data_IF_426467964038
#
_entry.id   IF_426467964038
#
_cell.length_a   1.000
_cell.length_b   1.000
_cell.length_c   1.000
_cell.angle_alpha   90.00
_cell.angle_beta   90.00
_cell.angle_gamma   90.00
#
_symmetry.space_group_name_H-M   'P 1'
#
loop_
_entity.id
_entity.type
_entity.pdbx_description
1 polymer ?
#
# COMPACT_ATOMS: atom_id res chain seq x y z
N UNK A 1 23.09 3.04 -1.06
CA UNK A 1 23.11 3.42 0.07
C UNK A 1 21.31 3.37 0.06
N UNK A 2 20.60 2.42 0.70
CA UNK A 2 18.98 2.31 0.92
C UNK A 2 18.81 3.38 2.03
N UNK A 3 18.47 4.59 1.42
CA UNK A 3 17.87 5.80 2.42
C UNK A 3 16.77 5.22 3.65
N UNK A 4 17.31 6.22 4.59
CA UNK A 4 16.46 5.66 5.80
C UNK A 4 14.84 5.56 5.51
N UNK A 5 13.58 5.24 6.25
CA UNK A 5 12.33 5.06 6.37
C UNK A 5 12.36 6.97 6.08
N UNK A 6 12.79 7.10 6.98
CA UNK A 6 12.88 8.52 7.70
C UNK A 6 13.26 9.67 6.54
N UNK A 7 14.36 9.20 6.01
CA UNK A 7 14.60 10.12 4.91
C UNK A 7 14.09 9.94 3.98
N UNK A 8 13.61 9.04 3.67
CA UNK A 8 12.36 8.94 2.35
C UNK A 8 11.04 9.50 2.84
N UNK A 9 10.19 9.80 3.97
CA UNK A 9 9.36 10.21 4.18
C UNK A 9 9.75 12.03 4.82
N UNK A 10 10.87 12.14 5.05
CA UNK A 10 11.15 13.61 5.41
C UNK A 10 11.44 14.45 4.41
N UNK A 11 11.41 14.11 3.54
CA UNK A 11 12.26 14.85 2.04
C UNK A 11 11.12 15.05 1.30
N UNK A 12 9.87 14.22 0.83
CA UNK A 12 8.85 14.16 -0.18
C UNK A 12 7.26 14.08 0.39
N UNK A 13 7.00 13.34 2.01
CA UNK A 13 5.83 13.27 2.33
C UNK A 13 5.72 13.70 3.80
N UNK A 14 4.35 13.67 4.03
CA UNK A 14 3.43 14.29 5.32
C UNK A 14 3.47 13.06 5.63
N UNK A 15 3.91 12.59 7.07
CA UNK A 15 3.05 11.30 8.15
C UNK A 15 2.18 12.28 8.42
N UNK A 16 1.20 12.11 8.42
CA UNK A 16 -0.31 12.21 9.37
C UNK A 16 -0.13 11.33 10.36
N UNK A 17 -0.81 12.41 11.26
CA UNK A 17 -1.26 11.58 13.12
C UNK A 17 -2.28 11.17 12.58
N UNK A 18 -2.78 10.53 13.94
CA UNK A 18 -4.22 9.03 13.78
C UNK A 18 -5.40 9.89 13.10
N UNK A 19 -5.45 11.55 13.30
CA UNK A 19 -6.80 12.26 12.53
C UNK A 19 -7.40 12.13 11.62
N UNK A 20 -6.52 12.20 10.32
CA UNK A 20 -6.80 12.08 8.94
C UNK A 20 -6.68 10.49 8.34
N UNK A 21 -7.29 9.98 8.83
CA UNK A 21 -8.15 8.44 8.12
C UNK A 21 -8.75 8.30 7.14
N UNK A 22 -8.43 9.25 6.21
CA UNK A 22 -9.20 9.13 4.58
C UNK A 22 -8.26 9.51 3.82
N UNK A 23 -7.50 8.72 3.18
CA UNK A 23 -6.66 8.80 2.12
C UNK A 23 -7.30 10.63 1.03
N UNK A 24 -6.05 10.70 0.59
CA UNK A 24 -6.85 12.03 -0.25
C UNK A 24 -6.66 11.38 -1.81
N UNK A 25 -7.84 10.62 -1.72
CA UNK A 25 -8.26 10.27 -2.87
C UNK A 25 -9.42 11.21 -3.14
N UNK A 26 -8.71 12.01 -4.70
CA UNK A 26 -9.91 13.10 -5.11
C UNK A 26 -11.25 12.90 -4.87
N UNK A 27 -12.54 13.77 -4.18
CA UNK A 27 -13.79 13.03 -3.80
C UNK A 27 -14.47 12.02 -5.07
N UNK A 28 -14.30 11.14 -4.86
CA UNK A 28 -14.94 9.93 -5.30
C UNK A 28 -16.39 10.11 -4.94
N UNK A 29 -17.33 9.34 -6.19
CA UNK A 29 -18.63 9.78 -5.62
C UNK A 29 -19.60 8.74 -4.74
N UNK A 30 -18.70 8.54 -3.70
CA UNK A 30 -19.22 7.16 -3.07
C UNK A 30 -19.65 8.02 -1.68
N UNK A 31 -20.82 7.54 -1.17
CA UNK A 31 -21.65 8.09 0.29
C UNK A 31 -20.42 7.53 1.44
N UNK A 32 -20.28 8.78 2.00
CA UNK A 32 -19.10 8.69 3.41
C UNK A 32 -19.70 7.58 4.14
N UNK A 33 -21.18 8.09 4.46
CA UNK A 33 -21.94 7.43 5.24
C UNK A 33 -21.84 5.68 5.32
N UNK A 34 -21.78 5.61 3.98
CA UNK A 34 -21.93 4.03 3.46
C UNK A 34 -20.75 3.08 3.88
N UNK A 35 -19.57 4.18 3.41
CA UNK A 35 -18.04 3.62 3.62
C UNK A 35 -18.10 3.40 5.58
N UNK A 36 -18.39 4.41 6.22
CA UNK A 36 -18.37 4.19 7.82
C UNK A 36 -19.20 3.24 8.22
N UNK A 37 -20.86 3.37 7.40
CA UNK A 37 -21.48 2.01 7.85
C UNK A 37 -20.67 0.75 7.58
N UNK A 38 -20.00 0.58 6.56
CA UNK A 38 -19.81 -0.60 6.12
C UNK A 38 -18.23 -1.19 7.25
N UNK A 39 -17.68 0.15 7.75
CA UNK A 39 -16.81 0.10 8.86
C UNK A 39 -17.06 -0.62 10.31
N UNK A 40 -18.01 0.30 10.45
CA UNK A 40 -18.92 0.06 11.71
C UNK A 40 -19.32 -1.84 11.81
N UNK A 41 -19.41 -2.18 10.66
CA UNK A 41 -19.64 -3.88 10.69
C UNK A 41 -18.73 -4.65 11.16
N UNK A 42 -17.63 -4.34 10.40
CA UNK A 42 -15.99 -4.60 11.02
C UNK A 42 -15.30 -4.68 12.27
N UNK A 43 -15.93 -3.79 13.56
CA UNK A 43 -15.91 -2.89 14.75
C UNK A 43 -16.78 -4.34 15.78
N UNK A 44 -17.04 -5.00 14.91
CA UNK A 44 -17.74 -6.13 15.34
C UNK A 44 -17.00 -7.76 15.57
N UNK A 45 -16.01 -7.43 15.05
CA UNK A 45 -14.93 -8.67 14.84
C UNK A 45 -15.96 -10.39 14.89
N UNK A 46 -15.46 -10.98 15.34
CA UNK A 46 -16.15 -12.58 15.34
C UNK A 46 -17.93 -12.56 15.99
N UNK A 47 -18.49 -11.01 16.39
CA UNK A 47 -19.90 -11.01 16.40
C UNK A 47 -20.20 -10.91 14.78
N UNK A 48 -19.63 -10.83 13.44
CA UNK A 48 -20.66 -10.65 12.23
C UNK A 48 -21.12 -11.93 12.11
N UNK A 49 -22.82 -11.13 11.12
CA UNK A 49 -23.75 -12.05 11.13
C UNK A 49 -24.03 -12.29 9.44
N UNK A 50 -24.72 -12.83 9.46
CA UNK A 50 -25.26 -13.22 7.68
C UNK A 50 -25.29 -12.12 7.33
N UNK A 51 -26.51 -11.19 7.95
CA UNK A 51 -27.28 -10.15 7.06
C UNK A 51 -26.06 -8.58 6.91
N UNK A 52 -25.34 -9.18 8.03
CA UNK A 52 -23.81 -8.11 7.51
C UNK A 52 -23.15 -8.36 6.63
N UNK A 53 -22.99 -9.53 6.36
CA UNK A 53 -22.33 -9.99 4.84
C UNK A 53 -23.12 -9.71 3.55
N UNK A 54 -24.71 -9.30 4.12
CA UNK A 54 -25.60 -9.35 2.88
C UNK A 54 -25.51 -7.61 2.82
N UNK A 55 -25.09 -6.65 3.59
CA UNK A 55 -25.52 -5.58 3.50
C UNK A 55 -24.19 -4.78 3.12
N UNK A 56 -22.91 -5.97 2.88
CA UNK A 56 -21.53 -5.79 2.59
C UNK A 56 -21.43 -6.03 0.67
N UNK A 57 -21.61 -7.28 0.77
CA UNK A 57 -22.03 -7.39 -0.67
C UNK A 57 -22.99 -6.03 -1.62
N UNK A 58 -24.28 -5.39 -0.93
CA UNK A 58 -24.77 -4.68 -1.44
C UNK A 58 -23.70 -3.45 -1.77
N UNK A 59 -23.29 -2.96 -0.69
CA UNK A 59 -22.05 -2.15 -1.04
C UNK A 59 -21.00 -2.51 -2.57
N UNK A 60 -20.74 -3.22 -2.36
CA UNK A 60 -19.63 -4.14 -3.26
C UNK A 60 -20.57 -3.44 -4.83
N UNK A 61 -21.72 -4.26 -4.56
CA UNK A 61 -22.78 -4.30 -5.92
C UNK A 61 -22.82 -2.59 -6.27
N UNK A 62 -23.37 -1.60 -5.22
CA UNK A 62 -23.18 -0.35 -6.17
C UNK A 62 -22.27 0.51 -6.04
N UNK A 63 -20.82 0.39 -5.68
CA UNK A 63 -19.74 0.96 -5.75
C UNK A 63 -18.65 -0.21 -6.04
N UNK A 64 -18.39 -0.50 -7.30
CA UNK A 64 -17.49 -1.99 -7.39
C UNK A 64 -16.19 -1.56 -7.99
N UNK A 65 -16.05 0.24 -8.02
CA UNK A 65 -14.89 0.62 -8.72
C UNK A 65 -14.52 1.36 -6.84
N UNK A 66 -14.88 0.95 -5.99
CA UNK A 66 -14.34 1.48 -4.36
C UNK A 66 -13.94 0.17 -3.66
N UNK A 67 -12.16 0.20 -3.67
CA UNK A 67 -11.62 -1.13 -3.39
C UNK A 67 -11.84 -1.01 -1.56
N UNK A 68 -12.04 -0.19 -1.16
CA UNK A 68 -12.37 -0.19 0.45
C UNK A 68 -13.89 -0.99 0.45
N UNK A 69 -14.43 -0.98 -0.04
CA UNK A 69 -15.72 -2.07 0.18
C UNK A 69 -15.70 -3.16 -0.14
N UNK A 70 -14.97 -3.99 -1.03
CA UNK A 70 -14.11 -5.24 -1.66
C UNK A 70 -13.19 -5.46 -0.48
N UNK A 71 -12.65 -4.99 0.53
CA UNK A 71 -11.89 -4.96 1.31
C UNK A 71 -12.46 -5.32 2.70
N UNK A 72 -13.24 -4.42 3.09
CA UNK A 72 -14.32 -4.96 4.35
C UNK A 72 -14.93 -5.89 3.94
N UNK A 73 -15.54 -6.20 2.69
CA UNK A 73 -16.40 -7.51 2.52
C UNK A 73 -15.47 -8.83 3.00
N UNK A 74 -13.85 -8.88 2.27
CA UNK A 74 -12.89 -9.61 2.37
C UNK A 74 -12.38 -10.05 3.99
N UNK A 75 -12.65 -8.92 4.73
CA UNK A 75 -12.24 -8.86 6.53
C UNK A 75 -13.56 -9.55 7.11
N UNK A 76 -14.56 -9.34 6.33
CA UNK A 76 -15.97 -9.54 7.17
C UNK A 76 -15.81 -11.09 7.17
N UNK A 77 -15.23 -11.61 5.72
CA UNK A 77 -15.12 -13.34 5.82
C UNK A 77 -13.71 -13.94 6.75
N UNK A 78 -12.83 -12.69 6.80
CA UNK A 78 -11.72 -13.40 7.31
C UNK A 78 -12.74 -13.89 8.61
N UNK A 79 -12.96 -12.82 9.24
CA UNK A 79 -13.76 -12.84 10.71
C UNK A 79 -14.71 -13.74 11.04
N UNK A 80 -15.54 -14.53 10.12
CA UNK A 80 -15.69 -15.70 10.00
C UNK A 80 -15.33 -16.76 9.99
N UNK A 81 -14.14 -17.08 9.31
CA UNK A 81 -13.23 -18.18 8.99
C UNK A 81 -13.54 -18.45 7.61
N UNK A 82 -14.42 -17.69 7.23
CA UNK A 82 -14.60 -18.23 5.33
C UNK A 82 -13.30 -17.89 4.23
N UNK A 83 -12.22 -18.50 4.92
CA UNK A 83 -11.45 -18.83 3.60
C UNK A 83 -10.94 -18.22 2.53
N UNK A 84 -12.13 -19.32 1.70
CA UNK A 84 -11.82 -19.15 0.29
C UNK A 84 -12.38 -18.05 -0.16
N UNK A 85 -13.80 -17.77 0.42
CA UNK A 85 -14.51 -16.03 0.00
C UNK A 85 -13.72 -15.03 0.44
N UNK A 86 -12.80 -15.18 1.56
CA UNK A 86 -11.47 -13.95 1.79
C UNK A 86 -11.02 -14.07 0.84
N UNK A 87 -9.79 -15.12 0.53
CA UNK A 87 -9.03 -15.51 -0.46
C UNK A 87 -9.21 -14.65 -1.93
N UNK A 88 -10.64 -15.56 -2.66
CA UNK A 88 -10.89 -15.14 -3.49
C UNK A 88 -11.01 -13.64 -3.78
N UNK A 89 -11.76 -12.68 -2.45
CA UNK A 89 -11.97 -11.18 -3.13
C UNK A 89 -10.65 -10.62 -2.32
N UNK A 90 -9.83 -10.62 -1.99
CA UNK A 90 -8.72 -10.15 -1.70
C UNK A 90 -7.55 -9.93 -3.14
N UNK A 91 -7.30 -11.34 -3.76
CA UNK A 91 -6.94 -11.78 -5.14
C UNK A 91 -7.38 -10.71 -6.28
N UNK A 92 -9.06 -11.02 -6.21
CA UNK A 92 -9.55 -9.99 -7.14
C UNK A 92 -9.30 -8.27 -7.08
N UNK A 93 -9.24 -8.51 -5.66
CA UNK A 93 -9.14 -6.53 -4.94
C UNK A 93 -7.68 -6.56 -5.38
N UNK A 94 -6.34 -6.64 -5.44
CA UNK A 94 -5.45 -6.60 -5.81
C UNK A 94 -4.90 -6.49 -7.43
N UNK A 95 -5.80 -7.46 -7.74
CA UNK A 95 -5.93 -7.42 -9.27
C UNK A 95 -6.34 -6.36 -10.51
N UNK A 96 -7.51 -5.91 -9.92
CA UNK A 96 -8.50 -4.67 -10.16
C UNK A 96 -7.37 -3.44 -9.61
N UNK A 97 -7.10 -3.37 -8.54
CA UNK A 97 -6.82 -2.16 -7.67
C UNK A 97 -5.06 -2.50 -7.35
N UNK A 98 -4.44 -2.85 -8.31
CA UNK A 98 -2.72 -3.14 -7.66
C UNK A 98 -1.94 -2.01 -7.28
N UNK A 99 -2.36 -0.85 -7.04
CA UNK A 99 -2.04 0.38 -6.36
C UNK A 99 -3.10 0.76 -4.76
N UNK A 100 -3.83 -0.39 -4.25
CA UNK A 100 -4.36 -0.04 -3.45
C UNK A 100 -3.55 -0.91 -1.91
N UNK A 101 -3.00 -0.16 -1.20
CA UNK A 101 -2.40 -0.82 -0.40
C UNK A 101 -2.69 -1.82 0.47
N UNK A 102 -3.98 -1.23 0.99
CA UNK A 102 -4.54 -2.30 2.34
C UNK A 102 -5.29 -3.38 1.76
N UNK A 103 -5.34 -3.74 0.74
CA UNK A 103 -5.79 -4.64 -0.39
C UNK A 103 -4.50 -5.68 -0.50
N UNK A 104 -3.16 -5.24 -0.67
CA UNK A 104 -1.80 -5.65 -0.50
C UNK A 104 -1.28 -6.29 0.38
N UNK A 105 -1.68 -5.75 1.57
CA UNK A 105 -1.44 -5.98 2.46
C UNK A 105 -2.08 -6.59 3.55
N UNK A 106 -3.50 -6.82 3.05
CA UNK A 106 -4.38 -8.04 3.64
C UNK A 106 -4.13 -9.14 2.70
N UNK A 107 -3.68 -9.14 1.92
CA UNK A 107 -3.49 -10.36 0.82
C UNK A 107 -2.23 -11.04 1.59
N UNK A 108 -1.46 -9.90 1.44
CA UNK A 108 0.08 -10.66 1.76
C UNK A 108 0.13 -11.79 3.06
N UNK A 109 -0.53 -10.66 3.99
CA UNK A 109 -0.81 -11.32 5.81
C UNK A 109 -1.77 -12.52 5.96
N UNK A 110 -2.97 -12.24 4.97
CA UNK A 110 -3.60 -13.89 4.83
C UNK A 110 -3.15 -14.90 4.22
N UNK A 111 -2.11 -14.45 2.71
CA UNK A 111 -1.36 -16.35 2.42
C UNK A 111 -0.30 -16.73 3.26
N UNK A 112 0.42 -15.59 4.06
CA UNK A 112 1.67 -15.58 5.09
C UNK A 112 1.29 -16.79 6.24
N UNK A 113 -0.31 -16.85 6.85
CA UNK A 113 -0.95 -17.15 7.92
C UNK A 113 -0.86 -18.68 7.45
N UNK A 114 -1.14 -18.70 6.01
CA UNK A 114 -1.28 -20.46 5.48
C UNK A 114 -0.22 -20.79 5.25
N UNK A 115 0.93 -20.65 5.29
CA UNK A 115 2.73 -20.67 4.96
C UNK A 115 1.96 -21.00 3.78
N UNK A 116 1.56 -20.14 2.94
CA UNK A 116 1.79 -19.82 1.02
C UNK A 116 2.50 -18.68 0.84
N UNK A 117 4.04 -19.43 0.66
CA UNK A 117 5.06 -18.12 0.02
C UNK A 117 5.00 -17.80 -1.03
N UNK A 118 4.00 -17.68 -1.86
CA UNK A 118 3.51 -16.97 -3.08
C UNK A 118 3.06 -15.80 -2.72
N UNK A 119 2.78 -15.43 -0.99
CA UNK A 119 3.18 -14.30 -1.16
C UNK A 119 4.14 -13.26 -1.53
N UNK A 120 5.42 -14.10 -1.28
CA UNK A 120 6.72 -13.40 -1.27
C UNK A 120 6.62 -12.86 -3.14
N UNK A 121 6.13 -13.27 -4.00
CA UNK A 121 6.13 -12.89 -5.06
C UNK A 121 5.31 -11.57 -5.48
N UNK A 122 3.84 -11.44 -4.70
CA UNK A 122 3.44 -10.27 -4.33
C UNK A 122 4.06 -8.97 -4.01
N UNK A 123 4.71 -9.20 -2.85
CA UNK A 123 5.32 -8.04 -2.11
C UNK A 123 6.73 -8.15 -3.00
N UNK A 124 7.70 -9.08 -3.17
CA UNK A 124 8.69 -9.28 -3.85
C UNK A 124 9.12 -8.39 -5.21
N UNK A 125 7.69 -8.22 -6.21
CA UNK A 125 7.54 -7.37 -7.26
C UNK A 125 7.33 -6.20 -7.19
N UNK A 126 7.10 -5.82 -5.37
CA UNK A 126 6.99 -4.29 -5.68
C UNK A 126 8.55 -3.62 -4.54
N UNK A 127 9.31 -4.45 -4.58
CA UNK A 127 10.57 -4.00 -3.71
C UNK A 127 10.49 -3.13 -2.72
N UNK A 128 9.52 -3.70 -1.79
CA UNK A 128 9.44 -2.72 -0.60
C UNK A 128 9.22 -1.04 -0.51
N UNK A 129 8.91 -0.87 -1.75
CA UNK A 129 8.97 0.82 -1.59
C UNK A 129 7.26 1.11 -1.90
N UNK A 130 7.10 2.08 -1.12
CA UNK A 130 5.86 2.64 -0.95
C UNK A 130 5.42 4.07 -2.08
N UNK A 131 6.50 4.53 -2.23
CA UNK A 131 6.39 5.18 -3.45
C UNK A 131 6.50 4.42 -4.67
N UNK A 132 6.20 2.92 -4.93
CA UNK A 132 6.32 2.43 -6.18
C UNK A 132 5.12 2.05 -6.09
N UNK A 133 4.79 1.55 -5.04
CA UNK A 133 3.48 1.24 -4.85
C UNK A 133 2.04 2.17 -4.95
N UNK A 134 2.06 3.15 -3.96
CA UNK A 134 1.18 4.12 -4.49
C UNK A 134 1.88 5.66 -4.66
N UNK A 135 2.61 5.72 -5.63
CA UNK A 135 3.22 6.69 -6.27
C UNK A 135 2.58 8.33 -6.41
N UNK A 136 0.83 8.36 -6.57
CA UNK A 136 -0.02 9.38 -6.45
C UNK A 136 -0.35 9.82 -5.07
N UNK A 137 0.23 9.23 -4.15
CA UNK A 137 -0.19 9.97 -2.25
C UNK A 137 0.70 10.87 -1.89
N UNK A 138 0.71 11.89 -1.47
CA UNK A 138 1.20 12.89 -0.86
C UNK A 138 1.24 12.51 0.71
N UNK A 139 1.36 11.30 1.43
CA UNK A 139 1.29 11.07 2.21
C UNK A 139 1.14 9.65 2.94
N UNK A 140 1.34 8.94 3.96
CA UNK A 140 0.85 7.91 4.68
C UNK A 140 0.90 8.52 5.50
N UNK A 141 -0.15 7.20 6.13
CA UNK A 141 -0.45 7.44 8.12
C UNK A 141 0.64 6.83 8.29
N UNK A 142 0.85 7.10 9.69
CA UNK A 142 1.62 6.25 10.60
C UNK A 142 1.26 4.11 10.82
N UNK A 143 0.05 3.98 11.28
CA UNK A 143 -0.14 2.67 10.75
C UNK A 143 0.19 2.40 9.26
N UNK A 144 -0.21 2.71 8.45
CA UNK A 144 0.19 2.38 6.72
C UNK A 144 1.48 1.81 7.06
N UNK A 145 2.75 2.85 7.31
CA UNK A 145 3.76 2.63 7.66
C UNK A 145 4.38 1.32 8.32
N UNK A 146 3.94 1.28 9.79
CA UNK A 146 4.41 0.44 10.52
C UNK A 146 4.16 -1.01 10.03
N UNK A 147 2.15 -0.87 9.04
CA UNK A 147 1.93 -2.44 8.81
C UNK A 147 2.83 -2.86 7.62
N UNK A 148 3.04 -1.72 6.93
CA UNK A 148 3.83 -1.96 5.63
C UNK A 148 4.93 -2.85 5.73
N UNK A 149 5.71 -2.57 6.68
CA UNK A 149 6.73 -2.65 6.74
C UNK A 149 7.04 -3.82 7.89
N UNK A 150 6.50 -3.80 8.36
CA UNK A 150 6.32 -5.33 9.48
C UNK A 150 5.95 -6.36 8.28
N UNK A 151 5.50 -6.19 7.62
CA UNK A 151 5.30 -7.16 5.95
C UNK A 151 6.50 -7.34 5.30
N UNK A 152 6.84 -6.74 5.17
CA UNK A 152 8.86 -6.62 4.85
C UNK A 152 9.90 -7.31 5.62
N UNK A 153 9.95 -6.81 6.89
CA UNK A 153 10.22 -7.85 8.04
C UNK A 153 9.93 -9.16 7.99
N UNK A 154 9.00 -9.78 7.92
CA UNK A 154 8.37 -10.72 7.87
C UNK A 154 9.14 -11.25 6.68
N UNK A 155 8.68 -10.64 5.28
CA UNK A 155 9.25 -11.69 4.02
C UNK A 155 10.62 -11.33 4.28
N UNK A 156 11.60 -10.97 5.07
CA UNK A 156 13.23 -10.75 4.91
C UNK A 156 13.17 -12.06 6.00
N UNK A 157 12.81 -12.35 6.89
CA UNK A 157 12.88 -12.99 7.74
C UNK A 157 12.47 -14.74 7.64
N UNK A 158 11.13 -14.55 7.01
CA UNK A 158 11.34 -16.17 6.24
C UNK A 158 12.34 -16.32 4.49
N UNK A 159 12.77 -15.03 4.21
CA UNK A 159 13.66 -15.09 3.68
C UNK A 159 15.26 -15.35 3.80
N UNK A 160 15.56 -15.26 5.14
CA UNK A 160 16.60 -15.51 5.86
C UNK A 160 17.49 -14.16 5.67
N UNK A 161 16.82 -13.21 5.21
CA UNK A 161 17.77 -11.73 5.54
C UNK A 161 17.41 -11.27 6.66
N UNK A 162 18.14 -11.46 7.92
CA UNK A 162 17.85 -10.99 9.20
C UNK A 162 18.45 -9.41 9.02
N UNK A 163 19.44 -9.28 8.65
CA UNK A 163 20.22 -8.04 8.76
C UNK A 163 19.31 -6.85 7.96
N UNK A 164 18.76 -7.39 6.84
CA UNK A 164 17.67 -6.29 6.31
C UNK A 164 16.27 -6.11 7.07
N UNK A 165 16.29 -7.08 7.88
CA UNK A 165 14.69 -7.19 8.75
C UNK A 165 14.87 -6.53 9.89
N UNK A 166 16.30 -6.62 10.71
CA UNK A 166 16.61 -5.71 11.97
C UNK A 166 17.09 -4.65 11.35
N UNK A 167 17.17 -3.71 9.82
CA UNK A 167 18.08 -2.47 9.88
C UNK A 167 16.03 -1.84 9.18
N UNK A 168 15.09 -2.35 9.27
CA UNK A 168 13.89 -1.66 8.54
C UNK A 168 13.41 -2.16 9.88
N UNK A 169 13.20 -2.57 10.63
CA UNK A 169 13.04 -2.58 12.65
C UNK A 169 13.39 -1.50 13.17
N UNK A 170 14.71 -0.90 13.18
CA UNK A 170 15.11 0.04 13.66
C UNK A 170 14.88 1.57 12.97
N UNK A 171 14.62 1.46 11.64
CA UNK A 171 14.25 2.61 11.01
C UNK A 171 12.68 2.63 11.22
N UNK A 172 11.74 1.44 11.91
CA UNK A 172 10.27 1.72 12.13
C UNK A 172 10.46 2.39 13.64
N UNK A 173 11.36 2.44 14.70
CA UNK A 173 11.78 2.88 16.16
C UNK A 173 11.70 4.16 15.99
N UNK A 174 12.46 4.76 15.08
CA UNK A 174 12.31 6.42 14.47
C UNK A 174 10.99 6.77 13.99
N UNK A 175 9.78 5.89 13.76
CA UNK A 175 8.70 6.58 12.94
C UNK A 175 7.77 6.58 13.97
N UNK A 176 7.49 5.43 14.67
CA UNK A 176 6.96 5.27 16.14
C UNK A 176 7.25 4.76 17.13
N UNK A 177 8.16 5.43 17.63
CA UNK A 177 8.73 4.51 18.99
C UNK A 177 8.08 3.65 20.12
N UNK A 178 6.91 4.12 20.25
CA UNK A 178 6.15 3.77 21.51
C UNK A 178 4.87 2.87 20.32
N UNK A 179 5.16 2.29 19.58
CA UNK A 179 4.44 1.17 18.78
C UNK A 179 4.49 -0.28 19.32
N UNK A 180 3.21 -0.50 20.25
CA UNK A 180 2.78 -1.75 20.06
C UNK A 180 3.75 -3.11 19.22
N UNK A 181 3.48 -2.66 18.23
CA UNK A 181 3.71 -3.43 17.04
C UNK A 181 5.53 -4.04 16.95
N UNK A 182 6.30 -2.99 17.34
CA UNK A 182 7.57 -2.94 17.85
C UNK A 182 8.07 -4.38 18.35
N UNK A 183 7.84 -4.37 19.57
CA UNK A 183 7.43 -5.67 20.29
C UNK A 183 6.97 -6.85 19.75
N UNK A 184 6.17 -7.28 19.04
CA UNK A 184 6.12 -7.85 18.22
C UNK A 184 7.07 -8.66 16.89
N UNK A 185 7.26 -7.39 16.24
CA UNK A 185 8.42 -7.42 15.21
C UNK A 185 10.14 -8.03 16.04
N UNK A 186 10.46 -7.53 17.17
CA UNK A 186 11.65 -8.19 17.81
C UNK A 186 11.23 -9.23 18.60
N UNK A 187 10.24 -9.42 18.83
CA UNK A 187 10.11 -11.20 18.90
C UNK A 187 10.18 -12.25 18.07
N UNK A 188 9.71 -11.78 16.58
CA UNK A 188 9.65 -12.42 15.72
C UNK A 188 11.59 -12.38 15.12
N UNK A 189 11.85 -11.40 14.85
CA UNK A 189 13.36 -11.57 14.67
C UNK A 189 14.60 -12.25 15.59
N UNK A 190 13.70 -11.99 16.75
CA UNK A 190 14.63 -13.49 18.06
C UNK A 190 14.35 -14.55 17.99
N UNK A 191 13.32 -14.99 17.54
CA UNK A 191 12.82 -16.18 16.67
C UNK A 191 13.62 -16.87 15.95
N UNK A 192 13.49 -16.03 14.43
CA UNK A 192 14.29 -15.59 13.70
C UNK A 192 15.50 -16.30 14.19
N UNK A 193 15.97 -15.57 14.60
CA UNK A 193 18.04 -15.67 14.86
C UNK A 193 18.45 -16.89 15.68
N UNK A 194 17.37 -17.66 16.70
CA UNK A 194 17.27 -18.95 17.41
C UNK A 194 17.06 -20.38 16.61
N UNK A 195 16.70 -19.59 15.30
CA UNK A 195 16.00 -21.05 14.59
C UNK A 195 17.35 -21.58 13.85
N UNK A 196 17.33 -20.17 13.03
CA UNK A 196 18.54 -20.56 11.65
C UNK A 196 20.01 -20.55 12.39
N UNK A 197 20.28 -20.28 13.60
CA UNK A 197 22.11 -20.43 14.31
C UNK A 197 22.37 -18.68 13.16
N UNK A 198 23.40 -18.62 14.17
CA UNK A 198 24.68 -17.75 13.72
C UNK A 198 24.89 -18.47 12.07
N UNK A 199 25.40 -19.43 11.85
CA UNK A 199 26.41 -19.73 10.91
C UNK A 199 25.13 -19.90 9.26
N UNK A 200 23.87 -20.47 9.28
CA UNK A 200 22.90 -20.34 8.13
C UNK A 200 22.78 -18.97 8.10
N UNK A 201 22.58 -17.77 8.24
CA UNK A 201 22.12 -16.30 8.63
C UNK A 201 22.96 -15.28 7.30
N UNK A 202 24.73 -16.19 7.35
CA UNK A 202 25.31 -15.48 6.93
C UNK A 202 25.74 -16.20 4.97
N UNK A 203 24.93 -17.57 4.80
CA UNK A 203 24.51 -17.90 3.87
C UNK A 203 23.30 -17.38 3.10
N UNK A 204 22.36 -16.84 3.84
CA UNK A 204 20.84 -16.53 3.24
C UNK A 204 20.90 -15.97 2.10
N UNK A 205 20.57 -16.28 0.97
CA UNK A 205 20.62 -15.72 -0.62
C UNK A 205 21.06 -14.48 -1.02
N UNK A 206 21.61 -13.67 -0.39
CA UNK A 206 21.70 -12.58 -1.12
C UNK A 206 20.42 -12.03 -2.64
N UNK A 207 19.72 -12.24 -2.47
CA UNK A 207 18.46 -11.60 -3.47
C UNK A 207 18.95 -10.04 -2.89
N UNK A 208 20.27 -9.82 -3.42
CA UNK A 208 20.90 -8.29 -3.76
C UNK A 208 19.11 -7.84 -4.81
N UNK A 209 18.56 -6.97 -4.43
CA UNK A 209 17.46 -6.55 -5.23
C UNK A 209 18.66 -6.04 -6.24
N UNK A 210 18.09 -6.69 -7.58
CA UNK A 210 19.16 -6.86 -8.83
C UNK A 210 19.48 -5.62 -8.63
N UNK A 211 20.84 -5.38 -8.66
CA UNK A 211 21.70 -3.83 -9.24
C UNK A 211 21.28 -3.26 -10.17
N UNK A 212 21.06 -4.04 -10.94
CA UNK A 212 20.21 -4.24 -12.61
C UNK A 212 19.74 -2.87 -12.77
N UNK A 213 19.03 -2.83 -11.95
CA UNK A 213 17.60 -1.12 -11.70
C UNK A 213 17.77 -0.38 -11.41
N UNK A 214 18.96 0.03 -12.00
CA UNK A 214 19.49 1.97 -11.77
C UNK A 214 19.64 2.18 -13.02
N UNK A 215 19.57 1.62 -13.89
CA UNK A 215 19.68 1.72 -15.50
C UNK A 215 18.14 2.85 -15.99
N UNK A 216 16.81 2.35 -15.69
CA UNK A 216 15.88 2.31 -15.71
C UNK A 216 15.90 4.14 -15.11
N UNK A 217 15.94 5.36 -16.11
CA UNK A 217 15.77 6.70 -16.27
C UNK A 217 17.62 7.18 -15.63
N UNK A 218 18.40 7.26 -16.33
CA UNK A 218 19.29 7.90 -17.34
C UNK A 218 18.57 7.98 -19.14
N UNK A 219 17.46 8.25 -18.97
CA UNK A 219 17.04 8.54 -20.30
C UNK A 219 17.56 10.55 -20.43
N UNK A 220 18.76 10.49 -21.17
CA UNK A 220 18.76 12.29 -21.57
C UNK A 220 17.88 12.77 -22.30
N UNK A 221 16.91 11.71 -22.84
CA UNK A 221 16.23 12.26 -23.41
C UNK A 221 14.96 12.75 -22.70
N UNK A 222 14.32 14.25 -23.23
CA UNK A 222 13.19 14.55 -22.47
C UNK A 222 11.83 13.67 -22.80
N UNK A 223 10.79 13.15 -21.52
CA UNK A 223 10.14 12.20 -21.94
C UNK A 223 9.16 12.81 -22.91
N UNK A 224 8.49 11.96 -23.59
CA UNK A 224 7.24 12.58 -24.62
C UNK A 224 6.04 12.21 -23.98
N UNK A 225 5.21 12.78 -24.07
CA UNK A 225 3.73 13.26 -23.31
C UNK A 225 2.93 13.38 -24.67
N UNK A 226 1.94 12.55 -24.22
CA UNK A 226 0.42 12.32 -25.21
C UNK A 226 -0.12 13.93 -24.67
N UNK A 227 -0.39 13.63 -23.52
CA UNK A 227 -0.62 15.24 -23.05
C UNK A 227 0.19 16.44 -23.18
N UNK A 228 -0.57 17.41 -23.99
CA UNK A 228 0.11 18.62 -24.35
C UNK A 228 0.22 19.84 -23.01
N UNK A 229 -0.73 19.39 -22.29
CA UNK A 229 -0.69 20.29 -20.84
C UNK A 229 0.22 19.64 -20.14
N UNK A 230 0.62 18.29 -19.85
CA UNK A 230 1.81 17.70 -18.98
C UNK A 230 3.00 18.57 -19.64
N UNK A 231 2.98 18.26 -21.21
CA UNK A 231 4.08 18.33 -22.09
C UNK A 231 4.80 20.31 -21.37
N UNK A 232 3.74 20.92 -21.74
CA UNK A 232 4.06 22.64 -20.96
C UNK A 232 4.01 22.57 -19.47
N UNK A 233 3.59 22.07 -18.73
CA UNK A 233 4.20 22.01 -17.27
C UNK A 233 5.17 21.33 -17.33
N UNK A 234 5.79 20.76 -17.74
CA UNK A 234 7.11 19.78 -18.01
C UNK A 234 8.25 20.59 -18.35
N UNK A 235 8.03 21.63 -19.61
CA UNK A 235 9.14 21.83 -20.04
C UNK A 235 9.22 23.78 -19.60
N UNK A 236 8.91 23.65 -19.02
CA UNK A 236 8.33 25.03 -18.48
C UNK A 236 8.87 25.84 -16.68
N UNK A 237 9.53 26.28 -16.17
CA UNK A 237 9.87 26.32 -14.86
C UNK A 237 9.25 27.91 -14.55
N UNK A 238 8.79 28.49 -15.39
CA UNK A 238 7.95 29.49 -14.82
C UNK A 238 6.77 29.50 -16.03
N UNK A 239 5.40 29.76 -15.78
CA UNK A 239 4.29 29.76 -16.91
C UNK A 239 3.90 31.11 -17.21
N UNK A 240 4.25 31.81 -18.51
CA UNK A 240 3.79 32.92 -18.90
C UNK A 240 1.90 32.75 -19.14
N UNK A 241 1.79 34.01 -19.44
CA UNK A 241 0.13 34.10 -19.58
C UNK A 241 -0.63 33.24 -20.20
N UNK A 242 -0.06 33.38 -21.45
CA UNK A 242 -0.25 32.22 -22.85
C UNK A 242 -0.55 30.86 -22.30
N UNK A 243 0.43 30.11 -21.92
CA UNK A 243 0.73 28.59 -21.52
C UNK A 243 -0.39 28.51 -20.26
N UNK A 244 -0.93 29.57 -19.37
CA UNK A 244 -1.93 29.57 -18.36
C UNK A 244 -2.88 29.72 -19.19
N UNK A 245 -3.57 30.45 -20.13
CA UNK A 245 -4.59 30.33 -21.34
C UNK A 245 -4.94 29.05 -21.83
N UNK A 246 -3.50 28.49 -22.11
CA UNK A 246 -3.51 27.30 -23.01
C UNK A 246 -4.15 26.09 -22.09
N UNK A 247 -3.87 25.69 -20.67
CA UNK A 247 -4.06 25.04 -19.79
C UNK A 247 -5.51 25.17 -19.52
N UNK A 248 -5.96 26.78 -19.38
CA UNK A 248 -7.55 26.79 -19.00
C UNK A 248 -8.37 26.58 -20.04
N UNK A 249 -7.81 26.84 -21.04
CA UNK A 249 -9.11 26.65 -22.03
C UNK A 249 -9.69 25.71 -23.22
N UNK A 250 -8.77 24.62 -22.88
CA UNK A 250 -9.20 23.27 -23.94
C UNK A 250 -9.99 22.24 -22.89
N UNK A 251 -10.26 22.46 -21.77
CA UNK A 251 -11.09 21.13 -21.13
C UNK A 251 -12.41 21.71 -20.10
N UNK A 252 -12.35 22.95 -20.14
CA UNK A 252 -14.51 22.88 -19.55
C UNK A 252 -15.63 23.07 -21.33
N UNK A 253 -15.11 23.59 -22.21
CA UNK A 253 -16.10 23.51 -23.30
C UNK A 253 -16.43 22.13 -23.80
N UNK A 254 -16.18 20.85 -23.74
CA UNK A 254 -16.50 19.61 -23.69
C UNK A 254 -16.94 18.70 -23.01
N UNK A 255 -17.09 19.69 -21.54
CA UNK A 255 -18.42 18.43 -20.84
C UNK A 255 -19.79 18.83 -21.64
N UNK A 256 -20.57 17.84 -21.55
CA UNK A 256 -22.14 17.68 -21.98
C UNK A 256 -22.68 18.42 -20.76
N UNK A 257 -23.55 19.25 -21.26
CA UNK A 257 -24.72 19.73 -20.90
C UNK A 257 -25.70 18.85 -20.64
N UNK A 258 -25.77 18.30 -19.14
CA UNK A 258 -26.88 17.69 -18.96
C UNK A 258 -28.35 18.35 -19.18
N UNK A 259 -29.01 18.02 -19.79
CA UNK A 259 -30.41 17.68 -19.94
C UNK A 259 -31.25 16.55 -19.70
#
# INVERSE_FOLDING_TARGET
>A
MNKSIVEVFGSAYRILEKENLFPVFGESPFNRNDLLASRKILDKGDRIKIKDISILKTYVSRYPQTPEFKHNLAMAYDYLGEDDECESILQSLVQEHPLYLQGIISLTKFMRYRDDFSYLEVMAGKKFDLNRICPARAGFLVGEIMLFYAMAIAYYLDSKDIETAERIHKDLCDVDSDSPMLEIIESDIEEAKEIFGEDELQEGNRFAPDKGYNEALKRNDAPEFINQAVSILYSKEILSEDNVNTLYLKDFSNFPKQT
#
